data_IF_940118051880
#
_entry.id   IF_940118051880
#
_cell.length_a   1.000
_cell.length_b   1.000
_cell.length_c   1.000
_cell.angle_alpha   90.00
_cell.angle_beta   90.00
_cell.angle_gamma   90.00
#
_symmetry.space_group_name_H-M   'P 1'
#
loop_
_entity.id
_entity.type
_entity.pdbx_description
1 polymer ?
#
# COMPACT_ATOMS: atom_id res chain seq x y z
N UNK A 1 -0.71 35.47 -15.85
CA UNK A 1 -0.79 35.14 -17.06
C UNK A 1 -2.90 35.98 -16.89
N UNK A 2 -3.07 36.59 -15.35
CA UNK A 2 -4.29 37.04 -14.89
C UNK A 2 -4.57 38.46 -15.72
N UNK A 3 -3.05 39.07 -16.34
CA UNK A 3 -2.87 40.24 -17.13
C UNK A 3 -3.85 40.69 -18.22
N UNK A 4 -4.11 39.43 -19.04
CA UNK A 4 -4.86 38.75 -20.08
C UNK A 4 -6.20 39.18 -19.39
N UNK A 5 -6.78 39.02 -18.51
CA UNK A 5 -8.36 39.42 -17.81
C UNK A 5 -8.37 40.82 -17.45
N UNK A 6 -9.11 41.51 -18.23
CA UNK A 6 -9.89 42.60 -18.09
C UNK A 6 -9.93 43.20 -16.57
N UNK A 7 -8.93 44.34 -16.56
CA UNK A 7 -8.76 44.58 -15.07
C UNK A 7 -9.44 46.07 -14.99
N UNK A 8 -10.54 45.93 -15.76
CA UNK A 8 -11.44 47.41 -15.34
C UNK A 8 -10.83 48.80 -15.76
N UNK A 9 -11.43 49.90 -16.17
CA UNK A 9 -11.16 50.91 -16.36
C UNK A 9 -11.91 52.01 -15.38
N UNK A 10 -11.77 53.77 -15.34
CA UNK A 10 -12.49 54.27 -14.83
C UNK A 10 -14.02 54.06 -14.54
N UNK A 11 -14.83 52.98 -15.69
CA UNK A 11 -16.48 53.24 -15.86
C UNK A 11 -16.75 52.37 -15.94
N UNK A 12 -15.48 50.96 -15.88
CA UNK A 12 -16.09 49.82 -16.07
C UNK A 12 -15.47 49.17 -15.08
N UNK A 13 -16.10 47.82 -14.29
CA UNK A 13 -15.48 47.28 -13.47
C UNK A 13 -14.64 46.00 -14.11
N UNK A 14 -13.56 45.20 -13.05
CA UNK A 14 -12.98 44.24 -13.68
C UNK A 14 -13.66 43.24 -13.75
N UNK A 15 -13.38 42.31 -14.71
CA UNK A 15 -13.81 40.84 -14.69
C UNK A 15 -13.11 40.20 -13.96
N UNK A 16 -13.77 38.97 -13.75
CA UNK A 16 -13.21 37.47 -12.96
C UNK A 16 -12.79 36.51 -13.90
N UNK A 17 -13.06 36.63 -15.09
CA UNK A 17 -13.11 35.23 -16.54
C UNK A 17 -12.23 36.53 -17.71
N UNK A 18 -11.48 35.34 -18.26
CA UNK A 18 -11.63 35.47 -19.93
C UNK A 18 -11.81 34.70 -20.53
N UNK A 19 -12.75 34.58 -21.79
CA UNK A 19 -13.09 34.05 -22.44
C UNK A 19 -12.58 33.69 -23.79
N UNK A 20 -11.82 32.75 -24.75
CA UNK A 20 -11.96 33.09 -25.99
C UNK A 20 -12.53 31.89 -26.86
N UNK A 21 -13.21 31.72 -27.95
CA UNK A 21 -13.63 30.70 -28.67
C UNK A 21 -13.05 31.08 -30.21
N UNK A 22 -12.66 29.83 -30.49
CA UNK A 22 -12.15 30.02 -31.88
C UNK A 22 -12.90 28.26 -32.54
N UNK A 23 -13.59 29.20 -33.53
CA UNK A 23 -14.56 28.25 -34.36
C UNK A 23 -13.90 28.03 -35.95
N UNK A 24 -14.01 26.62 -36.11
CA UNK A 24 -13.07 26.09 -37.15
C UNK A 24 -14.24 25.08 -37.78
N UNK A 25 -13.55 25.44 -39.27
CA UNK A 25 -14.86 24.52 -40.23
C UNK A 25 -14.13 23.55 -40.75
N UNK A 26 -13.72 22.06 -40.09
CA UNK A 26 -12.95 21.08 -40.51
C UNK A 26 -13.76 20.14 -41.92
N UNK A 27 -14.61 20.98 -42.97
CA UNK A 27 -15.06 20.19 -43.71
C UNK A 27 -14.42 19.06 -44.93
N UNK A 28 -13.10 19.41 -44.37
CA UNK A 28 -11.62 18.62 -45.32
C UNK A 28 -11.18 17.25 -44.49
N UNK A 29 -11.75 17.39 -43.28
CA UNK A 29 -11.91 16.08 -42.17
C UNK A 29 -10.13 16.23 -41.56
N UNK A 30 -9.89 17.47 -41.61
CA UNK A 30 -8.40 17.53 -41.48
C UNK A 30 -7.98 17.05 -40.23
N UNK A 31 -9.02 17.89 -39.32
CA UNK A 31 -8.99 17.47 -37.84
C UNK A 31 -9.49 15.98 -37.62
N UNK A 32 -8.87 15.21 -36.69
CA UNK A 32 -9.18 13.78 -36.66
C UNK A 32 -10.57 13.50 -35.36
N UNK A 33 -12.02 14.76 -36.02
CA UNK A 33 -12.70 14.91 -35.11
C UNK A 33 -14.10 14.59 -36.34
N UNK A 34 -15.09 13.62 -35.84
CA UNK A 34 -16.28 13.84 -36.49
C UNK A 34 -17.15 14.62 -37.09
N UNK A 35 -16.87 16.45 -36.48
CA UNK A 35 -17.56 17.44 -36.27
C UNK A 35 -17.16 18.20 -37.26
N UNK A 36 -17.85 18.92 -38.64
CA UNK A 36 -17.54 19.62 -39.59
C UNK A 36 -17.35 21.27 -39.12
N UNK A 37 -18.08 21.39 -37.73
CA UNK A 37 -17.56 22.74 -36.97
C UNK A 37 -16.99 22.27 -35.81
N UNK A 38 -15.92 22.65 -35.56
CA UNK A 38 -15.28 22.57 -34.27
C UNK A 38 -14.79 23.89 -33.94
N UNK A 39 -15.73 24.38 -32.40
CA UNK A 39 -15.19 25.06 -31.75
C UNK A 39 -14.34 24.94 -30.36
N UNK A 40 -12.95 25.79 -30.20
CA UNK A 40 -12.31 25.39 -29.22
C UNK A 40 -12.39 26.57 -28.06
N UNK A 41 -12.09 26.54 -27.28
CA UNK A 41 -12.50 27.37 -26.36
C UNK A 41 -11.69 27.53 -24.86
N UNK A 42 -10.72 28.42 -24.25
CA UNK A 42 -10.02 28.69 -23.56
C UNK A 42 -10.27 29.61 -22.71
N UNK A 43 -10.64 29.20 -21.19
CA UNK A 43 -11.00 30.19 -20.34
C UNK A 43 -9.89 30.20 -19.27
N UNK A 44 -10.01 31.28 -18.65
CA UNK A 44 -8.71 31.90 -17.65
C UNK A 44 -9.64 32.85 -16.75
N UNK A 45 -9.49 32.48 -15.11
CA UNK A 45 -10.11 32.98 -13.92
C UNK A 45 -8.77 33.07 -13.53
N UNK A 46 -9.31 34.14 -12.58
CA UNK A 46 -8.38 35.46 -11.53
C UNK A 46 -7.56 34.15 -10.56
N UNK A 47 -8.25 32.87 -10.41
CA UNK A 47 -7.85 31.53 -9.44
C UNK A 47 -6.41 31.24 -9.87
N UNK A 48 -5.76 31.79 -10.93
CA UNK A 48 -4.55 31.34 -11.99
C UNK A 48 -5.03 29.73 -12.78
N UNK A 49 -6.48 29.26 -12.62
CA UNK A 49 -6.80 28.34 -13.31
C UNK A 49 -7.46 28.41 -14.69
N UNK A 50 -6.70 27.32 -15.27
CA UNK A 50 -7.03 27.17 -16.97
C UNK A 50 -7.98 26.29 -17.47
N UNK A 51 -9.24 26.67 -17.72
CA UNK A 51 -10.04 25.57 -18.36
C UNK A 51 -9.98 25.39 -20.31
N UNK A 52 -10.06 24.05 -20.98
CA UNK A 52 -10.24 24.09 -22.18
C UNK A 52 -11.14 23.27 -22.70
N UNK A 53 -11.68 23.52 -23.89
CA UNK A 53 -13.46 23.00 -24.30
C UNK A 53 -13.25 22.62 -25.24
N UNK A 54 -13.39 21.48 -26.43
CA UNK A 54 -13.71 21.18 -27.44
C UNK A 54 -15.06 20.98 -27.39
N UNK A 55 -15.77 21.86 -28.83
CA UNK A 55 -17.33 21.71 -28.46
C UNK A 55 -17.99 21.92 -27.27
N UNK A 56 -17.72 22.80 -26.18
CA UNK A 56 -18.29 22.62 -25.30
C UNK A 56 -18.14 21.58 -24.11
N UNK A 57 -17.04 20.51 -24.48
CA UNK A 57 -16.89 19.53 -23.69
C UNK A 57 -15.51 19.65 -22.96
N UNK A 58 -15.32 19.65 -21.73
CA UNK A 58 -14.55 19.62 -20.76
C UNK A 58 -12.64 18.89 -21.70
N UNK A 59 -11.79 19.18 -22.13
CA UNK A 59 -10.64 18.86 -21.88
C UNK A 59 -9.49 19.21 -21.52
N UNK A 60 -8.35 18.03 -21.73
CA UNK A 60 -6.71 18.89 -21.33
C UNK A 60 -6.15 19.54 -22.54
N UNK A 61 -5.16 20.28 -21.84
CA UNK A 61 -4.37 21.10 -23.35
C UNK A 61 -3.62 20.08 -23.91
N UNK A 62 -3.21 19.37 -23.63
CA UNK A 62 -2.73 17.89 -24.12
C UNK A 62 -3.81 17.32 -25.51
N UNK A 63 -4.77 17.11 -25.25
CA UNK A 63 -5.46 16.96 -25.80
C UNK A 63 -6.01 17.64 -27.15
N UNK A 64 -6.07 18.81 -27.03
CA UNK A 64 -5.88 20.46 -27.82
C UNK A 64 -4.96 20.16 -28.67
N UNK A 65 -4.00 19.83 -27.93
CA UNK A 65 -2.28 19.77 -28.87
C UNK A 65 -2.65 18.50 -29.88
N UNK A 66 -2.57 18.09 -29.52
CA UNK A 66 -2.94 16.33 -30.27
C UNK A 66 -3.83 16.91 -31.52
N UNK A 67 -4.34 17.58 -31.38
CA UNK A 67 -5.62 17.78 -32.26
C UNK A 67 -4.97 18.76 -33.61
N UNK A 68 -4.15 19.41 -33.48
CA UNK A 68 -3.50 19.82 -33.90
C UNK A 68 -1.36 19.72 -34.86
N UNK A 69 -1.27 18.67 -34.14
CA UNK A 69 0.33 17.83 -34.39
C UNK A 69 0.13 17.83 -35.97
N UNK A 70 -0.76 17.11 -37.00
CA UNK A 70 -1.21 16.66 -38.11
C UNK A 70 -1.12 18.11 -39.01
N UNK A 71 -1.77 19.17 -38.66
CA UNK A 71 -2.57 20.18 -39.26
C UNK A 71 -1.42 21.14 -39.54
N UNK A 72 -0.05 21.41 -38.68
CA UNK A 72 1.06 22.49 -39.25
C UNK A 72 0.59 23.91 -38.44
N UNK A 73 -0.56 23.50 -37.67
CA UNK A 73 -1.34 24.81 -36.54
C UNK A 73 -0.83 24.49 -35.11
N UNK A 74 0.00 23.99 -34.54
CA UNK A 74 0.78 23.47 -33.25
C UNK A 74 1.51 25.03 -32.89
N UNK A 75 1.93 25.00 -31.71
CA UNK A 75 2.03 26.26 -30.91
C UNK A 75 3.26 26.41 -31.89
N UNK A 76 4.00 25.88 -32.67
CA UNK A 76 5.42 26.33 -33.02
C UNK A 76 4.81 26.45 -34.67
N UNK A 77 3.93 26.43 -35.49
CA UNK A 77 3.36 26.00 -36.32
C UNK A 77 4.10 27.80 -36.95
N UNK A 78 4.73 27.44 -38.24
CA UNK A 78 5.06 28.37 -39.25
C UNK A 78 3.56 29.22 -39.49
N UNK A 79 2.25 28.81 -39.30
CA UNK A 79 1.37 29.80 -39.80
C UNK A 79 0.64 31.11 -39.05
N UNK A 80 1.93 30.93 -37.98
CA UNK A 80 1.66 32.34 -36.90
C UNK A 80 3.16 32.84 -36.96
N UNK A 81 3.68 34.05 -37.54
CA UNK A 81 4.68 34.63 -37.77
C UNK A 81 4.50 35.49 -36.39
N UNK A 82 5.75 34.84 -35.48
CA UNK A 82 5.76 36.14 -34.04
C UNK A 82 6.84 36.63 -34.35
N UNK A 83 6.86 38.00 -33.96
CA UNK A 83 8.31 38.76 -33.72
C UNK A 83 9.44 38.36 -32.67
N UNK A 84 10.51 38.01 -33.46
CA UNK A 84 11.22 37.46 -33.24
C UNK A 84 11.62 35.42 -34.23
N UNK A 85 10.60 35.10 -34.20
CA UNK A 85 10.78 33.97 -35.14
C UNK A 85 11.66 34.10 -36.22
N UNK A 86 11.67 35.20 -37.25
CA UNK A 86 12.56 35.49 -37.99
C UNK A 86 14.38 35.02 -37.49
N UNK A 87 14.57 35.89 -36.09
CA UNK A 87 15.79 35.36 -35.97
C UNK A 87 15.78 34.25 -35.55
N UNK A 88 15.01 33.32 -35.30
CA UNK A 88 14.91 32.26 -34.92
C UNK A 88 15.46 30.86 -36.15
N UNK A 89 14.69 31.42 -37.15
CA UNK A 89 15.00 31.22 -38.82
C UNK A 89 16.71 31.21 -39.14
N UNK A 90 16.93 32.63 -38.90
CA UNK A 90 18.58 33.06 -39.40
C UNK A 90 19.77 32.75 -37.98
N UNK A 91 18.99 31.77 -36.93
CA UNK A 91 19.91 31.63 -35.52
C UNK A 91 20.87 30.67 -36.22
N UNK A 92 22.09 30.85 -35.89
CA UNK A 92 23.00 29.50 -36.27
C UNK A 92 23.16 28.51 -35.58
N UNK A 93 22.42 28.25 -34.48
CA UNK A 93 21.89 27.08 -33.58
C UNK A 93 21.28 26.04 -34.61
N UNK A 94 21.91 25.04 -34.58
CA UNK A 94 21.38 24.18 -35.21
C UNK A 94 19.55 23.14 -34.47
N UNK A 95 19.43 23.50 -33.32
CA UNK A 95 18.29 23.20 -32.61
C UNK A 95 17.65 23.63 -32.84
N UNK A 96 17.21 25.35 -32.95
CA UNK A 96 16.38 26.04 -33.60
C UNK A 96 15.72 25.87 -34.89
N UNK A 97 16.78 25.59 -35.65
CA UNK A 97 16.42 25.22 -37.40
C UNK A 97 15.97 24.41 -37.54
N UNK A 98 16.45 22.78 -36.73
CA UNK A 98 15.84 21.57 -36.54
C UNK A 98 14.58 21.30 -36.39
N UNK A 99 13.60 22.24 -35.56
CA UNK A 99 12.47 22.04 -34.83
C UNK A 99 11.86 22.67 -36.00
N UNK A 100 12.00 23.44 -36.17
CA UNK A 100 11.27 23.98 -37.86
C UNK A 100 10.91 23.21 -38.57
N UNK A 101 11.96 22.60 -39.16
CA UNK A 101 12.38 21.42 -40.40
C UNK A 101 11.61 20.38 -39.74
N UNK A 102 11.54 19.87 -38.58
CA UNK A 102 10.83 18.55 -37.92
C UNK A 102 9.69 18.52 -37.51
N UNK A 103 9.20 19.97 -37.88
CA UNK A 103 7.75 20.13 -37.94
C UNK A 103 6.67 20.28 -39.21
N UNK A 104 7.83 20.96 -40.03
CA UNK A 104 7.67 20.73 -41.17
C UNK A 104 7.37 19.27 -42.43
N UNK A 105 8.40 19.04 -41.76
CA UNK A 105 8.57 17.37 -42.03
C UNK A 105 7.18 16.23 -41.42
N UNK A 106 6.45 17.17 -40.43
CA UNK A 106 5.27 16.69 -39.93
C UNK A 106 5.88 15.13 -38.80
N UNK A 107 6.96 15.19 -38.64
CA UNK A 107 7.77 13.92 -37.65
C UNK A 107 7.65 14.06 -36.27
N UNK A 108 7.17 15.52 -35.84
CA UNK A 108 6.27 16.14 -33.79
C UNK A 108 6.02 15.41 -33.13
N UNK A 109 4.50 14.59 -34.15
CA UNK A 109 3.98 13.72 -33.09
C UNK A 109 4.65 12.29 -33.23
N UNK A 110 5.40 11.68 -33.98
CA UNK A 110 6.21 10.76 -33.88
C UNK A 110 6.81 10.46 -32.81
N UNK A 111 8.00 11.89 -32.30
CA UNK A 111 9.16 12.42 -31.78
C UNK A 111 8.39 12.44 -30.65
N UNK A 112 7.09 12.78 -30.00
CA UNK A 112 6.49 12.97 -29.00
C UNK A 112 6.14 11.71 -28.38
N UNK A 113 5.79 10.90 -28.96
CA UNK A 113 4.89 9.72 -28.75
C UNK A 113 5.97 8.78 -28.23
N UNK A 114 7.15 9.11 -29.32
CA UNK A 114 8.18 7.88 -28.78
C UNK A 114 8.61 8.47 -27.20
N UNK A 115 9.09 10.01 -27.32
CA UNK A 115 9.97 10.15 -25.96
C UNK A 115 8.50 9.69 -24.44
N UNK A 116 7.74 9.78 -24.79
CA UNK A 116 6.02 9.68 -23.91
C UNK A 116 6.66 8.09 -23.60
N UNK A 117 6.57 7.15 -24.48
CA UNK A 117 6.92 5.57 -24.74
C UNK A 117 7.94 5.10 -23.91
N UNK A 118 8.91 5.94 -23.83
CA UNK A 118 10.44 5.80 -23.56
C UNK A 118 10.31 6.20 -22.21
N UNK A 119 9.75 7.89 -21.68
CA UNK A 119 9.51 7.59 -20.24
C UNK A 119 8.40 6.60 -19.54
N UNK A 120 7.76 6.43 -19.83
CA UNK A 120 6.74 5.20 -19.44
C UNK A 120 7.52 4.15 -19.32
N UNK A 121 8.27 3.76 -20.07
CA UNK A 121 9.38 2.61 -20.07
C UNK A 121 10.07 2.40 -19.31
N UNK A 122 10.39 3.65 -18.63
CA UNK A 122 11.70 3.70 -17.90
C UNK A 122 11.20 3.64 -16.54
N UNK A 123 10.09 4.12 -15.76
CA UNK A 123 9.17 4.26 -14.71
C UNK A 123 8.54 2.66 -14.19
N UNK A 124 8.02 2.73 -15.54
CA UNK A 124 7.90 0.72 -15.42
C UNK A 124 8.94 -0.23 -14.97
N UNK A 125 10.11 -0.39 -15.45
CA UNK A 125 11.19 -0.72 -15.03
C UNK A 125 11.41 -0.63 -13.68
N UNK A 126 11.59 0.99 -13.36
CA UNK A 126 11.83 1.61 -11.69
C UNK A 126 10.66 0.59 -11.08
N UNK A 127 9.69 0.70 -11.22
CA UNK A 127 8.23 0.14 -10.79
C UNK A 127 9.04 -1.63 -10.08
N UNK A 128 9.08 -2.41 -11.58
CA UNK A 128 9.31 -3.51 -11.38
C UNK A 128 10.58 -3.73 -10.49
N UNK A 129 11.85 -2.80 -10.67
CA UNK A 129 12.91 -3.50 -9.45
C UNK A 129 12.10 -2.88 -8.07
N UNK A 130 11.60 -2.35 -8.04
CA UNK A 130 11.10 -2.52 -6.31
C UNK A 130 10.18 -3.34 -5.76
N UNK A 131 9.77 -3.88 -6.67
CA UNK A 131 8.41 -4.82 -6.79
C UNK A 131 9.62 -6.05 -6.40
N UNK A 132 10.67 -6.17 -6.90
CA UNK A 132 11.13 -7.20 -6.60
C UNK A 132 12.04 -7.50 -5.50
N UNK A 133 12.55 -5.80 -4.84
CA UNK A 133 12.98 -5.54 -3.44
C UNK A 133 11.63 -6.10 -2.52
N UNK A 134 10.71 -6.03 -2.57
CA UNK A 134 9.74 -6.28 -1.99
C UNK A 134 9.23 -7.93 -1.58
N UNK A 135 9.31 -8.18 -2.46
CA UNK A 135 9.22 -10.02 -3.22
C UNK A 135 10.32 -10.50 -1.62
N UNK A 136 11.09 -9.95 -2.43
CA UNK A 136 12.36 -10.71 -1.82
C UNK A 136 12.39 -10.42 -0.25
N UNK A 137 11.74 -9.25 0.37
CA UNK A 137 11.79 -8.92 1.42
C UNK A 137 10.63 -9.76 2.39
N UNK A 138 9.53 -9.95 1.56
CA UNK A 138 8.14 -10.68 2.03
C UNK A 138 8.47 -12.45 1.76
N UNK A 139 9.52 -12.92 1.48
CA UNK A 139 9.74 -14.20 1.33
C UNK A 139 11.47 -14.40 2.18
N UNK A 140 11.84 -13.35 2.51
CA UNK A 140 12.57 -13.70 3.94
C UNK A 140 11.58 -13.97 5.20
N UNK A 141 10.01 -12.96 5.28
CA UNK A 141 9.68 -12.73 6.46
C UNK A 141 8.65 -13.75 6.49
N UNK A 142 8.21 -14.51 5.42
CA UNK A 142 7.84 -16.08 4.80
C UNK A 142 8.65 -16.99 5.71
N UNK A 143 9.80 -17.20 4.98
CA UNK A 143 10.89 -18.12 5.76
C UNK A 143 10.90 -17.94 7.44
N UNK A 144 11.17 -17.13 7.74
CA UNK A 144 10.97 -16.82 9.24
C UNK A 144 10.06 -17.24 10.03
N UNK A 145 8.94 -16.43 9.88
CA UNK A 145 7.71 -17.25 10.33
C UNK A 145 7.66 -18.44 9.94
N UNK A 146 7.85 -19.02 8.64
CA UNK A 146 7.76 -20.55 8.92
C UNK A 146 8.60 -21.65 9.63
N UNK A 147 9.98 -20.97 10.34
CA UNK A 147 10.75 -21.51 11.09
C UNK A 147 10.21 -21.11 12.48
N UNK A 148 9.59 -19.97 12.94
CA UNK A 148 8.86 -19.84 14.04
C UNK A 148 7.74 -20.72 13.75
N UNK A 149 6.65 -21.01 13.10
CA UNK A 149 5.91 -22.44 13.15
C UNK A 149 6.56 -23.47 13.72
N UNK A 150 7.14 -23.82 13.39
CA UNK A 150 8.12 -24.79 13.48
C UNK A 150 8.22 -25.52 14.93
N UNK A 151 8.98 -24.14 15.15
CA UNK A 151 9.09 -24.49 16.55
C UNK A 151 8.31 -24.29 17.43
N UNK A 152 7.34 -23.64 17.62
CA UNK A 152 5.99 -23.57 18.27
C UNK A 152 5.11 -24.44 18.30
N UNK A 153 4.88 -25.51 17.04
CA UNK A 153 4.51 -26.85 16.81
C UNK A 153 5.26 -27.93 17.83
N UNK A 154 6.43 -28.12 17.60
CA UNK A 154 7.43 -28.51 18.62
C UNK A 154 7.39 -28.80 19.65
N UNK A 155 7.67 -27.45 20.12
CA UNK A 155 7.10 -27.04 21.71
C UNK A 155 5.80 -27.40 22.55
N UNK A 156 4.89 -27.73 21.31
CA UNK A 156 3.37 -27.60 21.96
C UNK A 156 3.67 -29.34 22.08
N UNK A 157 4.53 -30.11 21.27
CA UNK A 157 4.66 -31.68 20.93
C UNK A 157 4.96 -31.54 22.60
N UNK A 158 6.09 -31.17 22.48
CA UNK A 158 6.79 -31.78 24.66
C UNK A 158 6.22 -30.78 25.39
N UNK A 159 5.25 -30.25 24.88
CA UNK A 159 4.66 -29.57 26.63
C UNK A 159 3.88 -30.66 26.83
N UNK A 160 2.81 -31.61 26.02
CA UNK A 160 1.78 -32.08 25.66
C UNK A 160 2.71 -33.97 26.17
N UNK A 161 3.76 -33.95 25.96
CA UNK A 161 4.30 -35.00 26.62
C UNK A 161 4.80 -34.57 27.39
N UNK A 162 5.82 -34.05 28.08
CA UNK A 162 5.99 -33.71 29.29
C UNK A 162 4.56 -33.82 30.51
N UNK A 163 3.47 -33.00 30.43
CA UNK A 163 2.27 -33.13 30.82
C UNK A 163 1.49 -34.58 31.17
N UNK A 164 1.98 -35.18 29.89
CA UNK A 164 1.91 -36.69 30.67
C UNK A 164 2.24 -37.46 31.41
N UNK A 165 4.27 -37.36 31.16
CA UNK A 165 4.68 -37.57 32.10
C UNK A 165 4.70 -37.16 33.48
N UNK A 166 4.46 -35.93 33.86
CA UNK A 166 4.21 -35.61 34.97
C UNK A 166 3.08 -35.75 35.88
N UNK A 167 1.97 -36.07 34.75
CA UNK A 167 0.42 -36.97 35.80
C UNK A 167 0.62 -38.25 35.68
N UNK A 168 1.33 -39.28 34.98
CA UNK A 168 1.90 -40.39 35.32
C UNK A 168 2.81 -40.54 36.55
N UNK A 169 3.75 -39.66 36.80
CA UNK A 169 4.97 -39.47 37.80
C UNK A 169 3.23 -39.57 39.46
N UNK A 170 2.53 -37.69 39.16
CA UNK A 170 1.56 -37.42 39.63
C UNK A 170 0.97 -38.69 40.50
N UNK A 171 0.62 -39.40 39.47
CA UNK A 171 -0.27 -40.48 40.46
C UNK A 171 0.31 -41.96 40.39
N UNK A 172 1.51 -42.25 40.32
CA UNK A 172 2.63 -42.81 41.04
C UNK A 172 2.72 -42.60 42.15
N UNK A 173 3.09 -41.28 42.04
CA UNK A 173 3.66 -40.67 43.66
C UNK A 173 2.42 -41.24 44.94
N UNK A 174 1.08 -40.69 44.55
CA UNK A 174 -0.42 -40.51 45.15
C UNK A 174 -0.45 -42.19 45.37
N UNK A 175 -0.32 -43.38 44.54
CA UNK A 175 -0.47 -44.67 44.85
C UNK A 175 0.46 -45.40 46.40
N UNK A 176 1.73 -44.83 45.60
CA UNK A 176 3.08 -45.17 46.97
C UNK A 176 2.37 -44.40 47.95
N UNK A 177 2.05 -43.60 48.33
CA UNK A 177 1.77 -42.60 49.32
C UNK A 177 0.59 -43.27 49.85
N UNK A 178 -0.68 -43.08 49.17
CA UNK A 178 -2.04 -44.34 49.40
C UNK A 178 -1.21 -45.83 50.14
N UNK A 179 -0.64 -46.60 49.66
CA UNK A 179 -0.32 -47.59 50.03
C UNK A 179 0.31 -47.53 51.36
N UNK A 180 1.63 -46.84 51.70
CA UNK A 180 2.14 -46.06 53.15
C UNK A 180 1.28 -45.45 54.04
N UNK A 181 0.21 -44.78 53.27
CA UNK A 181 -0.90 -44.33 54.61
C UNK A 181 -1.89 -45.62 54.86
N UNK A 182 -2.22 -46.30 54.17
CA UNK A 182 -3.15 -47.73 54.74
C UNK A 182 -1.99 -48.92 55.54
N UNK A 183 -0.60 -48.99 55.06
CA UNK A 183 0.34 -49.72 56.06
C UNK A 183 0.41 -49.26 57.64
N UNK A 184 0.77 -47.64 57.59
CA UNK A 184 0.39 -47.33 58.66
C UNK A 184 -0.76 -47.18 59.31
N UNK A 185 -1.93 -47.14 59.31
CA UNK A 185 -3.09 -46.93 59.68
C UNK A 185 -3.58 -48.90 60.07
N UNK A 186 -2.77 -49.74 59.50
CA UNK A 186 -3.26 -51.05 59.90
C UNK A 186 -2.23 -51.24 61.03
N UNK A 187 -0.89 -50.53 60.96
CA UNK A 187 0.09 -50.86 61.99
C UNK A 187 -0.80 -50.06 63.43
N UNK A 188 -1.06 -48.97 62.88
CA UNK A 188 -1.53 -47.86 64.11
C UNK A 188 -3.05 -48.71 64.78
N UNK A 189 -3.73 -49.52 64.14
CA UNK A 189 -4.89 -50.00 64.57
C UNK A 189 -4.15 -50.86 65.43
N UNK A 190 -3.41 -51.75 64.96
CA UNK A 190 -2.65 -53.22 65.88
C UNK A 190 -1.53 -52.48 67.48
N UNK A 191 -1.16 -51.68 67.26
CA UNK A 191 -0.43 -51.16 68.45
C UNK A 191 -1.72 -50.04 69.27
N UNK A 192 -2.74 -49.76 68.84
CA UNK A 192 -4.09 -49.36 69.69
C UNK A 192 -4.88 -50.84 70.45
N UNK A 193 -4.76 -52.11 69.76
CA UNK A 193 -5.53 -52.63 69.88
C UNK A 193 -4.05 -53.62 71.62
N UNK A 194 -2.86 -53.42 70.96
CA UNK A 194 -1.93 -53.83 71.84
C UNK A 194 -2.58 -53.46 73.47
N UNK A 195 -2.30 -51.74 72.91
CA UNK A 195 -2.38 -51.05 73.85
C UNK A 195 -3.59 -50.87 74.49
N UNK A 196 -4.59 -51.11 74.56
CA UNK A 196 -5.53 -51.66 74.75
C UNK A 196 -6.06 -53.10 75.66
N UNK A 197 -4.93 -54.05 75.23
CA UNK A 197 -4.56 -55.17 76.01
C UNK A 197 -3.63 -55.07 77.37
N UNK A 198 -2.91 -54.32 77.25
CA UNK A 198 -1.61 -53.97 77.77
C UNK A 198 -2.60 -52.85 79.14
N UNK A 199 -3.59 -51.70 79.08
CA UNK A 199 -4.34 -51.26 80.04
C UNK A 199 -4.91 -52.13 80.72
N UNK A 200 -5.55 -52.94 80.22
CA UNK A 200 -6.43 -53.75 80.37
C UNK A 200 -6.01 -54.77 81.89
N UNK A 201 -4.78 -55.58 80.92
CA UNK A 201 -4.13 -56.03 81.82
C UNK A 201 -3.76 -55.30 82.82
N UNK A 202 -3.25 -54.05 82.92
CA UNK A 202 -2.44 -52.62 84.63
C UNK A 202 -3.82 -52.80 85.05
N UNK A 203 -5.27 -52.63 85.02
CA UNK A 203 -6.11 -52.60 85.41
C UNK A 203 -6.80 -53.36 86.36
N UNK A 204 -6.16 -54.77 85.53
CA UNK A 204 -6.63 -56.33 86.60
C UNK A 204 -5.64 -56.25 87.42
N UNK A 205 -4.43 -55.47 87.05
CA UNK A 205 -3.29 -55.92 88.46
C UNK A 205 -3.67 -54.75 89.31
N UNK A 206 -3.95 -53.61 89.08
CA UNK A 206 -4.74 -52.41 90.34
C UNK A 206 -5.74 -53.30 90.69
N UNK A 207 -6.39 -53.74 90.19
CA UNK A 207 -7.75 -54.42 90.90
C UNK A 207 -7.11 -55.18 91.87
N UNK A 208 -6.30 -56.29 91.66
CA UNK A 208 -6.05 -57.23 92.27
C UNK A 208 -4.81 -56.80 93.67
N UNK A 209 -4.32 -55.70 93.23
CA UNK A 209 -3.28 -55.00 94.18
C UNK A 209 -4.46 -54.30 95.66
N UNK A 210 -5.54 -53.43 95.14
CA UNK A 210 -6.55 -52.96 96.02
C UNK A 210 -6.86 -54.11 96.73
N UNK A 211 -7.24 -55.44 96.54
CA UNK A 211 -8.49 -56.33 96.96
C UNK A 211 -7.27 -57.09 97.92
N UNK A 212 -5.88 -56.46 98.11
CA UNK A 212 -5.16 -57.28 98.94
C UNK A 212 -4.13 -55.97 100.06
N UNK A 213 -5.31 -55.09 101.11
CA UNK A 213 -5.32 -54.30 101.13
C UNK A 213 -6.39 -54.59 102.46
#
# INVERSE_FOLDING_TARGET
>A
MEEVIFNGTAQLKPLGLAEVNLTIKNNRGILPVEYDEVVITRRLYRSGESEYLLNKSQCRLKDIMELFYDTGMGPHAYSVIQQGMVDAILSDKAEDRRNLFEEAAGVTKYKHRKKEAIAKLEATKADLLRLGDIIAEIDKQVGQLKRQAARARAFSRQKDELKSIELTLAASLLYDSQGKHHELEIRRGNLQVEHSAVSADYEKREMSLQESR
#
